data_IF_188194878194
#
_entry.id   IF_188194878194
#
_cell.length_a   1.000
_cell.length_b   1.000
_cell.length_c   1.000
_cell.angle_alpha   90.00
_cell.angle_beta   90.00
_cell.angle_gamma   90.00
#
_symmetry.space_group_name_H-M   'P 1'
#
loop_
_entity.id
_entity.type
_entity.pdbx_description
1 polymer ?
#
# COMPACT_ATOMS: atom_id res chain seq x y z
N UNK A 1 -10.84 17.86 26.17
CA UNK A 1 -11.11 18.47 24.85
C UNK A 1 -12.74 18.86 25.12
N UNK A 2 -13.24 19.55 24.72
CA UNK A 2 -14.85 19.60 23.83
C UNK A 2 -15.15 20.74 22.70
N UNK A 3 -15.78 20.88 22.38
CA UNK A 3 -15.73 21.96 20.96
C UNK A 3 -15.23 23.72 20.71
N UNK A 4 -16.17 23.68 22.15
CA UNK A 4 -16.13 25.29 22.72
C UNK A 4 -13.94 24.91 23.41
N UNK A 5 -14.10 24.34 23.79
CA UNK A 5 -12.32 24.72 24.43
C UNK A 5 -11.30 24.19 23.12
N UNK A 6 -11.38 23.33 22.03
CA UNK A 6 -11.03 22.59 20.82
C UNK A 6 -10.67 24.27 20.13
N UNK A 7 -11.91 24.74 20.09
CA UNK A 7 -12.03 26.33 18.91
C UNK A 7 -11.22 27.08 19.63
N UNK A 8 -11.30 27.59 20.78
CA UNK A 8 -10.91 28.56 21.48
C UNK A 8 -8.85 28.12 21.72
N UNK A 9 -8.64 26.99 21.39
CA UNK A 9 -7.19 27.12 22.19
C UNK A 9 -6.55 26.59 20.59
N UNK A 10 -7.44 25.99 19.54
CA UNK A 10 -6.71 25.07 18.79
C UNK A 10 -6.76 25.91 17.23
N UNK A 11 -7.50 27.19 17.32
CA UNK A 11 -8.10 27.36 16.01
C UNK A 11 -7.09 28.04 15.17
N UNK A 12 -6.02 28.51 15.66
CA UNK A 12 -5.12 29.65 15.44
C UNK A 12 -3.62 28.29 15.50
N UNK A 13 -4.14 27.13 15.89
CA UNK A 13 -2.78 26.61 15.97
C UNK A 13 -1.80 26.52 14.26
N UNK A 14 -0.96 26.64 14.21
CA UNK A 14 -0.04 25.95 13.36
C UNK A 14 1.34 25.04 13.50
N UNK A 15 1.31 24.54 12.95
CA UNK A 15 1.16 23.90 11.40
C UNK A 15 0.14 23.30 11.26
N UNK A 16 -0.79 23.72 9.94
CA UNK A 16 -1.76 22.92 10.05
C UNK A 16 -1.89 20.90 10.06
N UNK A 17 -0.27 20.33 10.06
CA UNK A 17 -0.63 19.50 9.76
C UNK A 17 -0.37 18.54 10.78
N UNK A 18 -0.45 19.06 11.81
CA UNK A 18 -0.29 18.60 13.73
C UNK A 18 -2.11 18.16 13.87
N UNK A 19 -2.88 18.23 13.08
CA UNK A 19 -4.23 18.03 13.13
C UNK A 19 -4.21 16.22 12.24
N UNK A 20 -5.19 15.60 12.81
CA UNK A 20 -5.59 14.02 12.32
C UNK A 20 -5.57 14.49 10.88
N UNK A 21 -5.41 13.81 9.45
CA UNK A 21 -6.13 13.63 8.57
C UNK A 21 -4.98 14.59 7.82
N UNK A 22 -4.55 15.96 8.06
CA UNK A 22 -4.23 16.65 7.52
C UNK A 22 -2.65 16.70 7.03
N UNK A 23 -2.19 15.49 6.06
CA UNK A 23 -0.90 15.83 5.88
C UNK A 23 -0.33 17.01 4.92
N UNK A 24 0.87 17.27 4.50
CA UNK A 24 1.50 17.70 3.63
C UNK A 24 0.68 18.30 2.06
N UNK A 25 -0.25 17.14 1.42
CA UNK A 25 -1.03 17.15 0.58
C UNK A 25 -2.07 18.58 0.87
N UNK A 26 -2.64 18.31 1.80
CA UNK A 26 -3.73 18.88 2.05
C UNK A 26 -3.32 20.35 2.69
N UNK A 27 -2.10 20.41 3.09
CA UNK A 27 -1.61 21.94 3.72
C UNK A 27 -1.20 22.35 2.54
N UNK A 28 -1.04 22.26 1.65
CA UNK A 28 -0.02 22.58 0.66
C UNK A 28 -1.30 23.46 -0.14
N UNK A 29 -2.75 22.57 -0.51
CA UNK A 29 -3.74 22.80 -1.19
C UNK A 29 -4.09 23.99 -0.15
N UNK A 30 -4.74 23.83 0.86
CA UNK A 30 -5.05 25.35 1.90
C UNK A 30 -4.12 26.24 1.84
N UNK A 31 -3.05 26.41 1.82
CA UNK A 31 -1.53 27.32 1.93
C UNK A 31 -2.31 28.20 0.53
N UNK A 32 -2.47 27.31 -0.57
CA UNK A 32 -2.73 27.92 -1.99
C UNK A 32 -3.85 28.69 -2.17
N UNK A 33 -5.12 28.91 -1.10
CA UNK A 33 -5.97 29.33 -1.12
C UNK A 33 -6.17 30.46 0.39
N UNK A 34 -4.99 30.87 0.82
CA UNK A 34 -4.98 31.16 1.91
C UNK A 34 -5.45 30.94 3.17
N UNK A 35 -5.43 29.48 3.29
CA UNK A 35 -6.13 28.76 4.37
C UNK A 35 -5.00 28.60 5.13
N UNK A 36 -4.71 28.60 6.96
CA UNK A 36 -3.66 28.65 7.20
C UNK A 36 -3.93 27.51 8.44
N UNK A 37 -4.83 27.83 9.08
CA UNK A 37 -5.07 27.15 10.08
C UNK A 37 -6.62 26.42 10.05
N UNK A 38 -6.83 25.28 11.19
CA UNK A 38 -8.55 24.95 11.53
C UNK A 38 -10.06 25.76 11.58
N UNK A 39 -9.26 27.02 12.37
CA UNK A 39 -10.08 28.08 12.16
C UNK A 39 -10.36 28.54 10.93
N UNK A 40 -9.39 29.22 9.97
CA UNK A 40 -9.85 29.29 8.70
C UNK A 40 -10.64 28.44 7.65
N UNK A 41 -10.04 27.01 8.01
CA UNK A 41 -11.23 25.69 7.52
C UNK A 41 -12.77 26.07 7.86
N UNK A 42 -12.82 26.15 9.11
CA UNK A 42 -14.41 26.73 9.61
C UNK A 42 -14.83 27.38 9.76
N UNK A 43 -14.22 28.60 9.20
CA UNK A 43 -14.84 29.93 8.50
C UNK A 43 -14.70 30.00 7.00
N UNK A 44 -14.14 29.32 6.65
CA UNK A 44 -14.81 29.11 5.16
C UNK A 44 -15.69 28.27 4.73
N UNK A 45 -16.18 27.39 5.48
CA UNK A 45 -17.17 26.20 5.80
C UNK A 45 -18.69 26.80 5.96
N UNK A 46 -18.52 28.46 6.22
CA UNK A 46 -19.72 28.91 6.65
C UNK A 46 -20.28 30.27 5.75
N UNK A 47 -19.51 30.31 4.29
CA UNK A 47 -19.21 31.52 3.93
C UNK A 47 -20.26 31.27 2.72
N UNK A 48 -21.20 32.41 2.12
CA UNK A 48 -22.46 31.87 1.53
C UNK A 48 -21.98 31.47 -0.10
N UNK A 49 -22.74 31.25 -0.61
CA UNK A 49 -22.98 30.59 -2.04
C UNK A 49 -22.01 31.58 -3.22
N UNK A 50 -22.00 33.31 -2.75
CA UNK A 50 -21.54 33.90 -3.88
C UNK A 50 -20.00 34.61 -2.98
N UNK A 51 -19.84 33.83 -2.27
CA UNK A 51 -18.60 34.10 -1.55
C UNK A 51 -17.09 33.37 -1.97
N UNK A 52 -15.86 33.47 -1.99
CA UNK A 52 -14.82 33.01 -2.62
C UNK A 52 -14.80 31.70 -1.65
N UNK A 53 -14.53 32.43 -0.39
CA UNK A 53 -14.55 31.65 0.67
C UNK A 53 -15.87 30.39 1.22
N UNK A 54 -16.32 29.43 0.47
CA UNK A 54 -17.61 28.83 1.09
C UNK A 54 -17.38 27.56 1.34
N UNK A 55 -17.69 26.29 1.51
CA UNK A 55 -17.90 24.83 1.79
C UNK A 55 -17.44 24.10 0.29
N UNK A 56 -18.24 25.30 -0.85
CA UNK A 56 -18.08 24.23 -2.28
C UNK A 56 -16.54 24.50 -2.50
N UNK A 57 -15.41 25.25 -2.34
CA UNK A 57 -14.23 25.72 -2.20
C UNK A 57 -13.73 24.41 -1.31
N UNK A 58 -13.99 23.78 -0.23
CA UNK A 58 -13.42 22.61 0.39
C UNK A 58 -13.96 21.49 -0.51
N UNK A 59 -15.16 20.97 -1.06
CA UNK A 59 -15.44 20.28 -1.94
C UNK A 59 -14.99 20.02 -2.87
N UNK A 60 -14.49 21.12 -3.68
CA UNK A 60 -13.78 21.01 -5.09
C UNK A 60 -12.62 20.77 -4.82
N UNK A 61 -11.42 21.13 -3.57
CA UNK A 61 -10.32 21.09 -2.92
C UNK A 61 -9.87 19.64 -2.65
N UNK A 62 -11.10 18.72 -1.90
CA UNK A 62 -11.28 17.62 -0.93
C UNK A 62 -12.19 16.44 -1.71
N UNK A 63 -13.27 16.75 -2.30
CA UNK A 63 -14.27 15.76 -2.67
C UNK A 63 -14.69 15.55 -1.37
N UNK A 64 -15.42 14.14 -1.33
CA UNK A 64 -16.12 14.14 -0.05
C UNK A 64 -15.21 14.03 1.48
N UNK A 65 -14.32 13.92 1.13
CA UNK A 65 -13.12 14.25 2.45
C UNK A 65 -13.22 15.67 3.18
N UNK A 66 -13.79 16.62 1.99
CA UNK A 66 -13.85 18.00 2.75
C UNK A 66 -14.79 17.58 4.04
N UNK A 67 -16.06 16.91 3.96
CA UNK A 67 -16.93 16.91 5.04
C UNK A 67 -16.30 16.67 6.57
N UNK A 68 -14.73 15.27 6.33
CA UNK A 68 -14.52 15.09 7.57
C UNK A 68 -13.68 16.23 8.05
N UNK A 69 -12.73 16.95 7.17
CA UNK A 69 -12.20 18.54 7.38
C UNK A 69 -12.89 19.24 8.03
N UNK A 70 -14.00 19.65 7.75
CA UNK A 70 -14.63 20.27 8.42
C UNK A 70 -15.38 20.07 9.50
N UNK A 71 -15.95 19.34 10.09
CA UNK A 71 -16.23 18.20 11.54
C UNK A 71 -15.19 18.66 12.34
N UNK A 72 -13.91 18.39 11.40
CA UNK A 72 -12.63 18.54 12.30
C UNK A 72 -12.47 20.10 12.86
N UNK A 73 -12.61 20.80 11.73
CA UNK A 73 -12.15 22.26 11.83
C UNK A 73 -12.95 22.59 13.13
N UNK A 74 -14.34 22.07 13.42
CA UNK A 74 -15.44 22.76 14.02
C UNK A 74 -15.01 21.77 15.30
N UNK A 75 -14.34 20.89 15.49
CA UNK A 75 -13.95 20.09 16.90
C UNK A 75 -14.87 19.09 16.99
N UNK A 76 -15.95 18.80 16.10
CA UNK A 76 -16.00 17.76 15.86
C UNK A 76 -15.68 16.02 15.30
N UNK A 77 -15.59 14.97 16.19
CA UNK A 77 -14.99 13.71 15.70
C UNK A 77 -16.49 12.52 15.45
N UNK A 78 -16.87 12.50 14.18
CA UNK A 78 -18.45 11.53 13.80
C UNK A 78 -17.97 10.61 14.42
N UNK A 79 -16.58 9.83 14.36
CA UNK A 79 -16.15 8.49 14.72
C UNK A 79 -16.14 8.01 15.53
N UNK A 80 -16.87 7.25 16.45
CA UNK A 80 -16.60 6.55 17.73
C UNK A 80 -15.53 5.17 17.51
N UNK A 81 -14.85 5.16 18.95
CA UNK A 81 -13.61 4.10 18.73
C UNK A 81 -14.88 2.55 18.61
N UNK A 82 -15.84 2.58 19.24
CA UNK A 82 -16.64 1.35 18.93
C UNK A 82 -17.18 0.52 17.36
N UNK A 83 -16.95 1.74 16.70
CA UNK A 83 -17.24 1.84 15.13
C UNK A 83 -16.02 1.41 14.58
N UNK A 84 -15.07 2.33 14.92
CA UNK A 84 -13.98 1.92 14.41
C UNK A 84 -13.30 0.36 14.66
N UNK A 85 -13.72 0.00 15.73
CA UNK A 85 -13.34 -1.40 15.90
C UNK A 85 -14.16 -2.46 15.14
N UNK A 86 -15.75 -1.77 15.09
CA UNK A 86 -16.49 -3.18 14.21
C UNK A 86 -16.32 -2.76 12.89
N UNK A 87 -15.55 -1.84 12.29
CA UNK A 87 -15.30 -1.65 10.82
C UNK A 87 -14.75 -2.66 10.04
N UNK A 88 -14.92 -3.20 9.16
CA UNK A 88 -14.43 -4.53 8.30
C UNK A 88 -14.25 -3.90 7.10
N UNK A 89 -12.90 -3.57 6.35
CA UNK A 89 -12.83 -3.04 5.17
C UNK A 89 -13.08 -4.24 4.21
N UNK A 90 -14.00 -3.80 3.06
CA UNK A 90 -13.90 -4.25 1.58
C UNK A 90 -12.87 -4.77 1.16
N UNK A 91 -11.80 -4.76 1.34
CA UNK A 91 -10.56 -5.18 0.62
C UNK A 91 -9.49 -5.29 1.68
N UNK A 92 -8.89 -5.79 1.85
CA UNK A 92 -7.62 -6.26 2.93
C UNK A 92 -6.57 -6.12 1.46
N UNK A 93 -5.23 -5.89 2.45
CA UNK A 93 -4.31 -5.65 1.77
C UNK A 93 -3.14 -5.59 2.89
N UNK A 94 -2.26 -6.77 2.74
CA UNK A 94 -1.12 -7.25 3.82
C UNK A 94 0.48 -7.44 2.94
N UNK A 95 1.17 -6.04 3.28
CA UNK A 95 2.62 -5.42 3.34
C UNK A 95 3.15 -5.69 3.95
N UNK A 96 4.97 -6.05 3.57
CA UNK A 96 6.55 -5.74 4.81
C UNK A 96 7.38 -5.34 3.90
N UNK A 97 7.63 -4.38 4.75
CA UNK A 97 8.71 -3.09 4.37
C UNK A 97 10.07 -2.74 5.24
N UNK A 98 11.13 -2.68 4.21
CA UNK A 98 12.58 -3.22 4.55
C UNK A 98 13.08 -1.59 4.34
N UNK A 99 14.03 -1.33 5.09
CA UNK A 99 14.73 -0.13 5.09
C UNK A 99 16.32 -1.08 5.06
N UNK A 100 17.46 -1.23 4.06
CA UNK A 100 18.16 -1.86 4.04
C UNK A 100 19.25 -1.20 4.72
N UNK A 101 20.33 -1.98 5.70
CA UNK A 101 21.28 -0.72 6.37
C UNK A 101 22.18 -0.20 5.73
N UNK A 102 22.66 -0.83 4.53
CA UNK A 102 23.59 -0.19 3.32
C UNK A 102 22.72 -0.83 1.97
N UNK A 103 23.04 0.03 1.08
CA UNK A 103 23.11 -0.51 -0.16
C UNK A 103 23.63 -1.70 -0.79
N UNK A 104 22.70 -2.41 -1.72
CA UNK A 104 22.66 -3.67 -1.74
C UNK A 104 22.35 -3.85 -3.70
N UNK A 105 23.21 -4.62 -3.86
CA UNK A 105 22.96 -5.05 -5.49
C UNK A 105 21.90 -5.87 -5.35
N UNK A 106 21.60 -6.04 -6.88
CA UNK A 106 20.49 -6.73 -7.36
C UNK A 106 20.35 -8.24 -6.74
N UNK A 107 21.64 -8.76 -6.82
CA UNK A 107 21.44 -10.16 -6.34
C UNK A 107 21.53 -10.32 -4.79
N UNK A 108 22.15 -9.65 -4.21
CA UNK A 108 21.92 -9.23 -2.72
C UNK A 108 20.10 -8.67 -2.44
N UNK A 109 19.74 -7.42 -3.11
CA UNK A 109 18.13 -7.10 -2.66
C UNK A 109 17.02 -8.67 -3.57
N UNK A 110 17.69 -9.47 -4.17
CA UNK A 110 16.60 -10.25 -5.03
C UNK A 110 16.73 -11.79 -3.99
N UNK A 111 17.67 -11.74 -3.04
CA UNK A 111 17.95 -12.60 -2.03
C UNK A 111 17.02 -12.22 -0.79
N UNK A 112 16.55 -10.99 -0.31
CA UNK A 112 16.24 -10.25 0.34
C UNK A 112 14.66 -10.31 0.16
N UNK A 113 14.37 -10.01 -1.15
CA UNK A 113 12.85 -10.17 -1.72
C UNK A 113 12.41 -11.93 -1.68
N UNK A 114 12.86 -12.42 -1.88
CA UNK A 114 12.73 -14.06 -1.39
C UNK A 114 12.79 -14.27 0.11
N UNK A 115 13.52 -14.04 0.68
CA UNK A 115 13.10 -13.90 2.37
C UNK A 115 11.48 -13.22 3.06
N UNK A 116 11.85 -12.01 2.47
CA UNK A 116 10.29 -11.19 2.78
C UNK A 116 9.23 -11.68 2.38
N UNK A 117 9.21 -12.41 1.18
CA UNK A 117 8.60 -12.86 0.09
C UNK A 117 7.55 -14.54 1.23
N UNK A 118 8.65 -15.22 1.32
CA UNK A 118 8.37 -16.39 2.49
C UNK A 118 7.93 -15.76 3.78
N UNK A 119 8.44 -14.82 4.33
CA UNK A 119 7.53 -14.40 5.54
C UNK A 119 6.20 -13.92 5.31
N UNK A 120 5.93 -13.21 4.12
CA UNK A 120 4.37 -12.51 4.08
C UNK A 120 3.53 -13.92 3.95
N UNK A 121 4.03 -15.16 3.11
CA UNK A 121 3.39 -15.76 3.19
C UNK A 121 3.13 -16.73 4.17
N UNK A 122 4.37 -16.85 5.01
CA UNK A 122 3.71 -17.38 6.77
C UNK A 122 2.44 -16.69 7.33
N UNK A 123 2.50 -15.34 6.91
CA UNK A 123 1.93 -14.75 8.10
C UNK A 123 0.66 -14.51 7.20
N UNK A 124 0.13 -14.79 6.11
CA UNK A 124 -1.35 -15.61 5.25
C UNK A 124 -1.89 -16.74 6.13
N UNK A 125 -0.66 -17.45 6.11
CA UNK A 125 -0.75 -19.06 6.61
C UNK A 125 -1.72 -18.93 8.10
N UNK A 126 -0.77 -18.48 8.93
CA UNK A 126 -0.73 -18.26 10.34
C UNK A 126 -2.43 -17.19 10.03
N UNK A 127 -3.09 -16.38 9.25
CA UNK A 127 -4.13 -15.52 9.90
C UNK A 127 -5.59 -16.57 8.78
N UNK A 128 -4.87 -17.53 7.89
CA UNK A 128 -5.73 -18.43 7.24
C UNK A 128 -6.31 -17.29 5.86
N UNK A 129 -5.33 -16.74 5.57
CA UNK A 129 -5.77 -16.32 4.65
C UNK A 129 -5.36 -15.92 3.46
N UNK A 130 -5.47 -15.20 2.13
CA UNK A 130 -4.97 -15.87 0.52
C UNK A 130 -4.67 -14.44 -0.24
N UNK A 131 -4.07 -14.38 -1.24
CA UNK A 131 -3.91 -13.60 -2.27
C UNK A 131 -3.82 -14.36 -4.09
N UNK A 132 -4.24 -13.23 -4.94
CA UNK A 132 -4.61 -13.28 -5.92
C UNK A 132 -3.76 -12.24 -6.80
N UNK A 133 -2.74 -11.17 -5.83
CA UNK A 133 -1.91 -10.22 -6.31
C UNK A 133 -0.99 -10.04 -5.18
N UNK A 134 0.36 -9.52 -5.99
CA UNK A 134 1.45 -9.13 -5.52
C UNK A 134 2.08 -7.69 -6.07
N UNK A 135 2.52 -6.73 -5.61
CA UNK A 135 2.59 -5.39 -5.31
C UNK A 135 4.31 -5.77 -4.67
N UNK A 136 5.24 -5.07 -5.84
CA UNK A 136 6.83 -4.73 -5.41
C UNK A 136 6.82 -3.55 -5.86
N UNK A 137 7.48 -2.91 -5.02
CA UNK A 137 8.45 -1.56 -4.50
C UNK A 137 9.48 -1.73 -4.55
N UNK A 138 10.98 -0.98 -5.24
CA UNK A 138 12.42 -0.91 -5.03
C UNK A 138 12.93 0.43 -5.17
N UNK A 139 12.78 0.69 -3.97
CA UNK A 139 13.31 2.15 -4.46
C UNK A 139 15.26 2.17 -4.39
N UNK A 140 15.89 2.96 -4.92
CA UNK A 140 16.86 3.14 -5.30
C UNK A 140 17.95 3.95 -4.06
N UNK A 141 19.60 3.76 -3.69
CA UNK A 141 20.16 4.29 -3.09
C UNK A 141 20.46 5.60 -4.02
N UNK A 142 20.45 6.91 -3.08
CA UNK A 142 21.03 7.83 -3.44
C UNK A 142 22.28 7.92 -4.39
N UNK A 143 22.95 7.27 -3.77
CA UNK A 143 24.52 7.27 -4.29
C UNK A 143 24.76 6.38 -5.53
N UNK A 144 23.35 6.13 -6.09
CA UNK A 144 23.68 5.80 -7.65
C UNK A 144 23.68 7.02 -8.46
N UNK A 145 23.43 8.08 -7.79
CA UNK A 145 23.43 9.71 -8.51
C UNK A 145 24.77 10.23 -8.34
N UNK A 146 25.70 9.58 -7.35
CA UNK A 146 27.04 10.29 -6.97
C UNK A 146 28.04 10.40 -7.97
N UNK A 147 28.52 11.34 -8.37
CA UNK A 147 29.74 11.36 -9.76
C UNK A 147 31.22 10.44 -9.40
N UNK A 148 31.28 9.73 -8.05
CA UNK A 148 32.45 9.00 -7.83
C UNK A 148 32.16 7.91 -7.65
N UNK A 149 31.60 6.87 -8.37
CA UNK A 149 30.78 5.77 -8.83
C UNK A 149 30.99 5.51 -10.38
N UNK A 150 32.12 4.83 -10.66
CA UNK A 150 32.67 4.31 -11.91
C UNK A 150 31.75 3.37 -13.19
N UNK A 151 30.18 3.47 -12.50
CA UNK A 151 29.36 2.52 -13.53
C UNK A 151 29.02 4.06 -14.25
N UNK A 152 28.19 3.43 -15.67
CA UNK A 152 27.70 4.67 -15.98
C UNK A 152 26.87 5.83 -15.60
N UNK A 153 26.98 7.06 -16.06
CA UNK A 153 26.35 7.94 -15.00
C UNK A 153 24.49 7.71 -15.84
N UNK A 154 23.54 7.29 -14.62
CA UNK A 154 22.73 6.94 -14.96
C UNK A 154 21.99 8.33 -15.57
N UNK A 155 21.05 7.52 -16.44
CA UNK A 155 20.26 8.08 -17.40
C UNK A 155 19.08 8.14 -17.49
N UNK A 156 18.29 7.43 -16.27
CA UNK A 156 16.73 7.42 -16.03
C UNK A 156 16.25 8.55 -15.49
N UNK A 157 15.13 8.27 -15.26
CA UNK A 157 14.17 9.23 -14.09
C UNK A 157 14.39 9.22 -13.16
N UNK A 158 14.70 10.61 -12.70
CA UNK A 158 14.94 11.37 -11.24
C UNK A 158 13.93 11.92 -10.69
N UNK A 159 13.68 11.38 -9.22
CA UNK A 159 12.26 11.39 -8.35
C UNK A 159 12.60 12.35 -7.32
N UNK A 160 11.98 13.34 -6.38
CA UNK A 160 12.67 13.64 -5.38
C UNK A 160 12.09 13.06 -4.39
N UNK A 161 12.70 12.37 -3.22
CA UNK A 161 11.87 11.52 -2.19
C UNK A 161 11.40 12.24 -0.98
N UNK A 162 10.55 11.88 0.13
CA UNK A 162 9.64 12.77 1.19
C UNK A 162 11.39 13.86 1.99
N UNK A 163 12.24 13.41 1.88
CA UNK A 163 13.12 13.87 2.87
C UNK A 163 13.82 15.19 1.15
N UNK A 164 13.33 15.83 0.18
CA UNK A 164 13.93 16.62 -0.91
C UNK A 164 15.21 16.11 -1.54
N UNK A 165 15.69 14.60 -1.17
CA UNK A 165 16.75 14.32 -1.69
C UNK A 165 16.19 13.82 -3.76
N UNK A 166 17.39 14.14 -4.57
CA UNK A 166 17.25 13.31 -5.89
C UNK A 166 17.34 11.82 -5.31
N UNK A 167 16.58 10.95 -5.83
CA UNK A 167 16.80 9.45 -6.04
C UNK A 167 16.74 9.16 -7.59
N UNK A 168 16.63 8.35 -7.94
CA UNK A 168 16.38 7.39 -9.08
C UNK A 168 15.04 6.79 -9.26
N UNK A 169 14.08 7.04 -9.35
CA UNK A 169 12.98 6.43 -9.67
C UNK A 169 12.55 5.59 -9.44
N UNK A 170 12.23 4.55 -8.47
CA UNK A 170 11.61 3.89 -7.98
C UNK A 170 11.13 2.75 -9.17
N UNK A 171 11.46 1.10 -9.23
CA UNK A 171 11.13 0.00 -9.74
C UNK A 171 9.61 -0.47 -8.79
N UNK A 172 8.78 -0.13 -9.91
CA UNK A 172 7.41 -0.51 -9.32
C UNK A 172 6.40 -1.10 -10.46
N UNK A 173 5.90 -2.73 -9.51
CA UNK A 173 5.11 -3.40 -10.28
C UNK A 173 3.93 -3.95 -9.38
N UNK A 174 3.28 -4.81 -10.53
CA UNK A 174 2.46 -6.00 -9.57
C UNK A 174 2.72 -6.74 -10.49
N UNK A 175 2.41 -8.21 -9.93
CA UNK A 175 2.10 -9.39 -10.47
C UNK A 175 0.55 -10.30 -10.02
N UNK A 176 0.10 -10.87 -10.95
CA UNK A 176 -1.26 -11.18 -10.78
C UNK A 176 -1.16 -12.76 -10.74
N UNK A 177 -1.48 -13.33 -9.66
CA UNK A 177 -1.36 -15.02 -9.55
C UNK A 177 -2.55 -15.44 -10.59
N UNK A 178 -2.45 -16.79 -11.37
CA UNK A 178 -3.99 -17.42 -11.58
C UNK A 178 -4.65 -17.83 -10.86
N UNK A 179 -4.59 -18.23 -9.46
CA UNK A 179 -5.38 -18.35 -8.28
C UNK A 179 -5.06 -18.08 -7.10
N UNK A 180 -5.84 -17.84 -6.24
CA UNK A 180 -6.02 -17.13 -4.98
C UNK A 180 -4.73 -18.34 -4.16
N UNK A 181 -3.36 -18.18 -3.64
CA UNK A 181 -2.75 -19.07 -2.71
C UNK A 181 -2.44 -18.00 -1.68
N UNK A 182 -1.46 -19.20 -1.00
CA UNK A 182 -0.64 -18.70 0.81
C UNK A 182 0.56 -19.53 0.39
N UNK A 183 0.57 -20.00 -0.56
CA UNK A 183 1.74 -20.85 -1.35
C UNK A 183 3.12 -19.86 -1.24
N UNK A 184 4.63 -20.11 -0.58
CA UNK A 184 5.67 -19.32 -0.68
C UNK A 184 6.25 -19.81 -2.01
N UNK A 185 6.17 -21.01 -2.08
CA UNK A 185 6.51 -21.06 -3.74
C UNK A 185 6.19 -20.38 -4.47
N UNK A 186 4.98 -20.64 -5.01
CA UNK A 186 4.11 -19.88 -6.16
C UNK A 186 4.28 -17.90 -5.93
N UNK A 187 3.89 -17.94 -4.80
CA UNK A 187 4.69 -16.05 -4.52
C UNK A 187 5.87 -16.11 -4.69
N UNK A 188 6.91 -16.39 -4.05
CA UNK A 188 8.35 -16.43 -4.42
C UNK A 188 8.65 -16.49 -5.98
N UNK A 189 8.05 -17.68 -6.88
CA UNK A 189 8.19 -17.66 -8.55
C UNK A 189 7.79 -16.30 -8.81
N UNK A 190 6.56 -15.90 -8.38
CA UNK A 190 5.99 -14.82 -9.29
C UNK A 190 6.61 -13.50 -8.85
N UNK A 191 7.00 -13.42 -7.69
CA UNK A 191 7.61 -12.35 -7.17
C UNK A 191 8.82 -11.96 -7.75
N UNK A 192 9.39 -13.14 -7.95
CA UNK A 192 11.15 -13.20 -8.33
C UNK A 192 11.06 -12.72 -10.26
N UNK A 193 10.23 -13.39 -10.78
CA UNK A 193 10.21 -13.14 -12.12
C UNK A 193 9.76 -11.70 -12.32
N UNK A 194 8.56 -11.09 -11.70
CA UNK A 194 8.00 -9.35 -11.68
C UNK A 194 9.59 -8.71 -11.23
N UNK A 195 10.31 -9.42 -9.92
CA UNK A 195 11.99 -8.58 -9.78
C UNK A 195 12.63 -8.07 -11.24
N UNK A 196 13.34 -9.06 -11.78
CA UNK A 196 13.97 -9.55 -12.82
C UNK A 196 13.48 -8.62 -14.07
N UNK A 197 12.11 -8.40 -14.40
CA UNK A 197 11.83 -7.74 -14.91
C UNK A 197 11.65 -6.17 -15.12
N UNK A 198 11.66 -5.69 -13.84
CA UNK A 198 11.47 -4.49 -13.46
C UNK A 198 12.80 -3.81 -12.81
N UNK A 199 13.70 -4.66 -11.99
CA UNK A 199 14.31 -3.55 -11.77
C UNK A 199 15.89 -3.68 -12.55
N UNK A 200 16.11 -2.36 -12.27
CA UNK A 200 17.95 -2.24 -12.78
C UNK A 200 18.62 -2.81 -12.34
N UNK A 201 19.59 -3.72 -12.79
CA UNK A 201 20.80 -4.87 -12.34
C UNK A 201 21.92 -3.94 -11.90
N UNK A 202 21.91 -2.50 -12.77
CA UNK A 202 23.01 -1.71 -12.22
C UNK A 202 23.15 -0.62 -10.98
N UNK A 203 21.82 -0.62 -10.63
CA UNK A 203 21.71 -0.13 -9.31
C UNK A 203 21.28 -0.16 -7.96
N UNK A 204 22.06 0.14 -7.10
CA UNK A 204 21.86 -0.26 -5.85
C UNK A 204 20.81 0.33 -4.85
N UNK A 205 20.30 -0.91 -4.24
CA UNK A 205 19.24 -0.36 -3.46
C UNK A 205 18.81 -0.35 -2.21
N UNK A 206 18.27 0.29 -1.99
CA UNK A 206 18.08 0.74 -0.44
C UNK A 206 16.27 0.53 0.24
N UNK A 207 15.88 0.15 -0.45
CA UNK A 207 14.23 -0.13 0.47
C UNK A 207 13.91 -1.06 -0.57
N UNK A 208 13.00 -2.18 0.04
CA UNK A 208 11.91 -2.91 -0.45
C UNK A 208 10.74 -2.63 0.02
N UNK A 209 9.34 -3.07 -0.72
CA UNK A 209 8.17 -3.20 -0.39
C UNK A 209 7.35 -4.40 -1.01
N UNK A 210 7.04 -5.22 -0.37
CA UNK A 210 5.60 -6.32 -0.71
C UNK A 210 4.66 -6.12 -0.15
N UNK A 211 3.76 -6.09 -1.43
CA UNK A 211 1.99 -6.45 -0.42
C UNK A 211 1.72 -7.45 -1.16
N UNK A 212 0.86 -7.75 -0.63
CA UNK A 212 -0.20 -9.23 -0.71
C UNK A 212 -1.64 -8.27 -1.04
N UNK A 213 -2.11 -7.66 -2.18
CA UNK A 213 -3.39 -7.51 -2.47
C UNK A 213 -4.40 -8.32 -2.20
N UNK A 214 -5.91 -8.00 -2.41
CA UNK A 214 -6.81 -8.38 -2.44
C UNK A 214 -7.34 -9.73 -1.90
N UNK A 215 -6.71 -9.41 -0.52
CA UNK A 215 -6.65 -10.18 0.44
C UNK A 215 -7.89 -10.80 1.13
N UNK A 216 -8.46 -12.10 1.10
CA UNK A 216 -9.88 -12.79 1.71
C UNK A 216 -9.19 -14.02 2.59
N UNK A 217 -10.31 -14.54 3.79
CA UNK A 217 -10.43 -15.25 3.53
C UNK A 217 -10.46 -16.59 3.56
N UNK A 218 -9.53 -17.87 3.25
CA UNK A 218 -9.67 -18.69 3.06
C UNK A 218 -10.93 -19.44 2.38
N UNK A 219 -11.47 -19.46 3.44
CA UNK A 219 -12.62 -20.29 3.64
C UNK A 219 -13.48 -19.37 2.53
N UNK A 220 -13.38 -18.57 2.17
CA UNK A 220 -14.52 -17.33 1.47
C UNK A 220 -13.78 -17.75 -0.32
N UNK A 221 -12.67 -18.28 -0.63
CA UNK A 221 -11.87 -18.34 -1.76
C UNK A 221 -12.63 -19.05 -2.41
N UNK A 222 -12.95 -20.46 -1.63
CA UNK A 222 -13.33 -22.23 -2.29
C UNK A 222 -14.56 -21.87 -2.93
N UNK A 223 -15.21 -20.98 -2.15
CA UNK A 223 -16.92 -20.48 -2.40
C UNK A 223 -16.92 -20.11 -3.97
N UNK A 224 -16.18 -19.29 -4.43
CA UNK A 224 -16.15 -18.41 -5.48
C UNK A 224 -15.32 -19.24 -6.65
N UNK A 225 -14.97 -20.23 -6.18
CA UNK A 225 -13.76 -21.13 -7.60
C UNK A 225 -15.03 -22.17 -8.52
N UNK A 226 -16.02 -21.98 -7.34
CA UNK A 226 -17.51 -23.47 -8.17
C UNK A 226 -17.92 -22.68 -9.15
N UNK A 227 -17.66 -21.62 -9.77
CA UNK A 227 -18.57 -21.34 -10.88
C UNK A 227 -17.69 -20.79 -12.10
N UNK A 228 -16.74 -21.89 -12.32
CA UNK A 228 -16.07 -21.82 -13.86
C UNK A 228 -17.34 -21.92 -15.03
N UNK A 229 -17.55 -21.23 -15.96
CA UNK A 229 -18.20 -21.99 -16.72
C UNK A 229 -17.85 -22.80 -17.90
N UNK A 230 -18.40 -23.70 -18.17
CA UNK A 230 -17.29 -25.31 -18.62
C UNK A 230 -17.63 -24.74 -20.17
N UNK A 231 -16.37 -25.03 -20.87
CA UNK A 231 -16.59 -24.77 -22.48
C UNK A 231 -16.21 -26.38 -22.87
N UNK A 232 -16.99 -26.17 -23.97
CA UNK A 232 -17.09 -27.93 -24.57
C UNK A 232 -15.91 -28.30 -25.37
N UNK A 233 -14.50 -27.09 -24.83
CA UNK A 233 -13.32 -27.91 -25.89
C UNK A 233 -12.18 -28.30 -25.44
N UNK A 234 -12.21 -28.47 -23.34
CA UNK A 234 -11.18 -28.27 -22.71
C UNK A 234 -11.53 -30.03 -22.30
N UNK A 235 -10.19 -30.57 -21.94
CA UNK A 235 -9.99 -31.74 -21.69
C UNK A 235 -10.74 -31.60 -19.85
N UNK A 236 -11.82 -31.69 -19.37
CA UNK A 236 -11.65 -31.73 -17.93
C UNK A 236 -10.90 -32.95 -17.48
N UNK A 237 -10.84 -33.90 -17.58
CA UNK A 237 -10.10 -35.04 -17.33
C UNK A 237 -9.01 -34.80 -16.40
N UNK A 238 -8.12 -33.95 -17.57
CA UNK A 238 -6.81 -33.58 -17.44
C UNK A 238 -6.35 -32.58 -16.23
N UNK A 239 -7.56 -31.32 -16.50
CA UNK A 239 -7.63 -30.53 -15.50
C UNK A 239 -8.43 -30.87 -14.43
N UNK A 240 -8.48 -32.06 -13.94
CA UNK A 240 -9.31 -32.46 -12.34
C UNK A 240 -8.13 -32.97 -11.98
N UNK A 241 -7.14 -33.73 -12.66
CA UNK A 241 -6.15 -34.26 -12.15
C UNK A 241 -4.71 -33.28 -12.19
N UNK A 242 -5.11 -32.18 -12.92
CA UNK A 242 -3.49 -31.11 -12.53
C UNK A 242 -4.29 -30.38 -11.05
N UNK A 243 -5.41 -30.38 -11.09
CA UNK A 243 -6.21 -29.00 -9.90
C UNK A 243 -5.58 -30.19 -8.58
N UNK A 244 -5.61 -31.70 -8.59
CA UNK A 244 -5.85 -32.49 -7.89
C UNK A 244 -4.67 -32.49 -7.13
N UNK A 245 -3.61 -32.32 -8.11
CA UNK A 245 -1.83 -32.60 -7.86
C UNK A 245 -1.91 -31.15 -7.39
N UNK A 246 -2.03 -30.09 -7.67
CA UNK A 246 -2.06 -28.75 -7.01
C UNK A 246 -2.20 -28.98 -5.45
N UNK A 247 -3.40 -29.41 -5.55
CA UNK A 247 -4.31 -29.24 -4.23
C UNK A 247 -3.62 -29.69 -3.45
N UNK A 248 -2.88 -31.44 -3.64
CA UNK A 248 -2.22 -31.95 -2.57
C UNK A 248 -0.52 -31.45 -2.57
N UNK A 249 -0.07 -30.82 -3.46
CA UNK A 249 1.22 -30.17 -3.09
C UNK A 249 0.94 -29.03 -2.13
N UNK A 250 -0.04 -28.02 -2.49
CA UNK A 250 -0.74 -27.07 -1.22
C UNK A 250 -1.15 -27.25 -0.02
N UNK A 251 -1.17 -28.64 0.47
CA UNK A 251 -1.81 -29.00 1.49
C UNK A 251 -0.46 -29.79 1.94
N UNK A 252 0.39 -30.02 1.27
CA UNK A 252 1.66 -30.81 1.99
C UNK A 252 2.39 -29.40 2.50
N UNK A 253 2.54 -28.13 1.50
CA UNK A 253 3.30 -27.28 1.77
C UNK A 253 2.71 -26.42 2.97
N UNK A 254 1.27 -25.95 3.16
CA UNK A 254 0.90 -25.72 4.40
C UNK A 254 1.21 -26.30 5.57
N UNK A 255 1.26 -27.57 5.71
CA UNK A 255 1.90 -28.53 7.15
C UNK A 255 3.01 -28.54 7.22
N UNK A 256 4.32 -27.99 5.66
CA UNK A 256 5.40 -27.49 6.41
C UNK A 256 5.37 -26.31 6.66
N UNK A 257 4.61 -25.29 6.47
CA UNK A 257 4.58 -23.89 6.74
C UNK A 257 4.12 -23.49 8.70
N UNK A 258 3.12 -24.45 8.63
CA UNK A 258 2.53 -24.62 9.86
C UNK A 258 3.53 -25.64 10.91
N UNK A 259 4.25 -26.27 11.00
CA UNK A 259 5.53 -26.45 11.28
C UNK A 259 6.55 -25.54 11.44
N UNK A 260 6.40 -24.76 10.66
CA UNK A 260 7.88 -23.48 10.58
C UNK A 260 7.08 -22.45 11.82
N UNK A 261 5.97 -22.46 11.93
CA UNK A 261 5.61 -21.42 13.05
C UNK A 261 5.33 -22.15 14.32
N UNK A 262 5.09 -23.31 14.52
CA UNK A 262 5.05 -23.82 15.98
C UNK A 262 6.99 -23.49 16.70
#
# INVERSE_FOLDING_TARGET
>A
LNEISYRRLLWTHQPITDFWRVGQGYAKKLLSHGIYNMGDVARCSIGKETDYYNEELLYRLFGVNAELLIDHAWGREPCTIAQVKAYKPESNSIGSGQVLHCPYDFQQTRLIIKEMTDLLALDLVDKHLVTDQLVLTVGYDIGNLESGNKKKQYQGEITVDRYGRKVPKHAHGTANLKNRTSSSIEMIEMILELYDKIVNPDLFVRRVYITANHVVDESLAEEKASFEQLDLFTDYSHLEEEQQKRKEKLEREKKLQHAALD
#
